data_IF_357697225943
#
_entry.id   IF_357697225943
#
_cell.length_a   1.000
_cell.length_b   1.000
_cell.length_c   1.000
_cell.angle_alpha   90.00
_cell.angle_beta   90.00
_cell.angle_gamma   90.00
#
_symmetry.space_group_name_H-M   'P 1'
#
loop_
_entity.id
_entity.type
_entity.pdbx_description
1 polymer ?
#
# COMPACT_ATOMS: atom_id res chain seq x y z
N UNK A 1 -39.34 46.65 17.98
CA UNK A 1 -38.13 46.45 17.94
C UNK A 1 -37.88 45.08 19.51
N UNK A 2 -38.40 44.81 20.58
CA UNK A 2 -38.74 44.05 21.43
C UNK A 2 -38.56 42.32 20.98
N UNK A 3 -39.26 42.29 20.02
CA UNK A 3 -39.73 40.54 19.39
C UNK A 3 -38.63 40.13 19.01
N UNK A 4 -37.55 40.89 18.42
CA UNK A 4 -36.64 40.22 17.37
C UNK A 4 -34.97 40.26 18.44
N UNK A 5 -35.60 41.09 19.69
CA UNK A 5 -34.63 40.96 20.44
C UNK A 5 -34.60 39.33 21.70
N UNK A 6 -36.32 39.01 21.52
CA UNK A 6 -36.73 38.09 22.40
C UNK A 6 -36.43 36.66 21.63
N UNK A 7 -36.66 36.66 20.17
CA UNK A 7 -35.98 35.45 19.63
C UNK A 7 -34.51 35.60 19.71
N UNK A 8 -34.09 36.08 19.58
CA UNK A 8 -32.25 35.62 19.33
C UNK A 8 -31.84 35.75 21.02
N UNK A 9 -32.42 36.21 21.95
CA UNK A 9 -32.37 35.51 23.43
C UNK A 9 -32.72 33.66 23.36
N UNK A 10 -33.86 33.62 23.34
CA UNK A 10 -34.56 32.51 23.19
C UNK A 10 -33.92 31.53 21.92
N UNK A 11 -32.83 31.77 21.07
CA UNK A 11 -32.12 30.88 20.35
C UNK A 11 -30.91 30.99 21.06
N UNK A 12 -30.49 32.06 21.80
CA UNK A 12 -29.38 31.62 22.57
C UNK A 12 -29.39 30.94 23.69
N UNK A 13 -30.71 31.02 24.19
CA UNK A 13 -30.76 30.04 25.57
C UNK A 13 -31.11 28.56 25.02
N UNK A 14 -31.62 28.07 23.76
CA UNK A 14 -31.35 26.77 23.12
C UNK A 14 -30.45 26.05 23.23
N UNK A 15 -29.71 26.74 22.34
CA UNK A 15 -28.01 25.93 22.14
C UNK A 15 -26.94 26.60 23.50
N UNK A 16 -27.16 27.13 24.31
CA UNK A 16 -26.51 26.60 25.70
C UNK A 16 -26.94 25.72 26.46
N UNK A 17 -28.46 25.53 26.20
CA UNK A 17 -28.99 24.07 27.01
C UNK A 17 -28.28 22.93 25.82
N UNK A 18 -28.03 22.32 24.58
CA UNK A 18 -27.68 21.90 24.06
C UNK A 18 -26.12 21.69 24.11
N UNK A 19 -25.40 22.86 24.42
CA UNK A 19 -24.06 22.76 24.60
C UNK A 19 -23.72 21.90 26.21
N UNK A 20 -24.31 22.46 27.07
CA UNK A 20 -24.18 21.34 28.34
C UNK A 20 -24.51 20.20 28.41
N UNK A 21 -25.80 19.89 27.85
CA UNK A 21 -26.02 18.80 27.77
C UNK A 21 -24.76 17.75 26.61
N UNK A 22 -24.15 18.07 25.88
CA UNK A 22 -23.04 17.46 24.64
C UNK A 22 -21.76 17.78 25.60
N UNK A 23 -21.55 18.63 26.43
CA UNK A 23 -20.34 18.73 27.90
C UNK A 23 -20.48 17.54 28.43
N UNK A 24 -21.68 17.29 29.27
CA UNK A 24 -21.95 15.99 30.05
C UNK A 24 -21.37 14.85 29.73
N UNK A 25 -21.75 14.76 28.23
CA UNK A 25 -21.61 13.61 27.32
C UNK A 25 -19.97 13.35 27.09
N UNK A 26 -19.50 14.48 26.69
CA UNK A 26 -18.04 14.46 26.12
C UNK A 26 -17.35 14.57 27.55
N UNK A 27 -17.53 14.75 29.02
CA UNK A 27 -17.11 14.75 29.79
C UNK A 27 -17.09 13.50 30.14
N UNK A 28 -18.32 12.89 30.07
CA UNK A 28 -18.18 11.15 30.33
C UNK A 28 -17.32 10.10 29.36
N UNK A 29 -17.44 10.67 28.26
CA UNK A 29 -16.89 9.85 27.34
C UNK A 29 -15.22 10.14 27.14
N UNK A 30 -15.00 11.21 27.91
CA UNK A 30 -13.00 11.68 27.74
C UNK A 30 -12.95 11.78 29.35
N UNK A 31 -13.45 12.03 30.09
CA UNK A 31 -12.83 11.81 31.22
C UNK A 31 -12.03 10.47 31.92
N UNK A 32 -10.86 10.27 31.83
CA UNK A 32 -9.77 9.27 31.56
C UNK A 32 -10.19 8.44 33.18
N UNK A 33 -10.83 7.26 33.11
CA UNK A 33 -11.25 6.54 34.28
C UNK A 33 -9.84 6.73 35.08
N UNK A 34 -9.89 7.39 36.04
CA UNK A 34 -8.38 7.22 37.30
C UNK A 34 -8.62 5.85 37.42
N UNK A 35 -8.02 5.10 37.49
CA UNK A 35 -7.19 3.44 38.05
C UNK A 35 -7.37 3.63 38.99
N UNK A 36 -7.85 3.57 40.21
CA UNK A 36 -7.44 3.35 41.33
C UNK A 36 -5.92 2.33 41.84
N UNK A 37 -4.96 3.15 42.02
CA UNK A 37 -3.22 2.57 41.91
C UNK A 37 -4.10 2.00 43.58
N UNK A 38 -3.82 0.60 43.38
CA UNK A 38 -3.04 -0.57 44.43
C UNK A 38 -2.79 -1.43 43.04
N UNK A 39 -1.81 -1.72 43.50
CA UNK A 39 -0.61 -2.17 44.20
C UNK A 39 0.86 -2.06 43.85
N UNK A 40 1.75 -1.00 44.76
CA UNK A 40 3.32 -1.20 44.07
C UNK A 40 4.00 -2.11 45.18
N UNK A 41 4.65 -3.07 44.75
CA UNK A 41 6.15 -3.28 45.34
C UNK A 41 6.85 -4.09 44.13
N UNK A 42 7.51 -3.53 42.89
CA UNK A 42 8.37 -3.70 42.90
C UNK A 42 9.54 -2.93 42.04
N UNK A 43 9.99 -2.22 42.04
CA UNK A 43 11.47 -1.05 41.72
C UNK A 43 11.63 -0.76 39.92
N UNK A 44 11.37 0.59 40.16
CA UNK A 44 12.24 1.61 39.49
C UNK A 44 12.36 1.93 37.90
N UNK A 45 11.87 3.42 38.00
CA UNK A 45 11.96 3.94 36.52
C UNK A 45 12.99 4.58 36.57
N UNK A 46 13.57 5.17 35.58
CA UNK A 46 12.53 6.31 34.33
C UNK A 46 12.32 5.87 32.76
N UNK A 47 10.89 6.09 32.70
CA UNK A 47 10.94 6.79 31.26
C UNK A 47 11.76 7.18 30.47
N UNK A 48 11.18 6.60 29.11
CA UNK A 48 10.76 7.26 27.97
C UNK A 48 10.23 6.29 26.84
N UNK A 49 9.27 6.30 26.26
CA UNK A 49 8.75 6.22 24.65
C UNK A 49 8.78 4.91 23.88
N UNK A 50 8.19 3.58 24.45
CA UNK A 50 8.23 2.79 23.68
C UNK A 50 7.62 1.15 24.33
N UNK A 51 6.09 1.23 24.80
CA UNK A 51 6.22 0.16 25.03
C UNK A 51 4.84 -0.45 24.27
N UNK A 52 5.76 -0.43 23.07
CA UNK A 52 4.93 -1.31 21.48
C UNK A 52 5.81 -2.69 22.23
N UNK A 53 5.08 -3.80 21.78
CA UNK A 53 5.93 -5.07 21.77
C UNK A 53 6.59 -5.01 20.50
N UNK A 54 8.27 -4.69 20.76
CA UNK A 54 8.90 -4.62 19.59
C UNK A 54 10.67 -3.83 19.92
N UNK A 55 10.18 -3.45 21.21
CA UNK A 55 11.25 -2.14 21.61
C UNK A 55 12.38 -3.09 21.78
N UNK A 56 13.08 -4.32 22.01
CA UNK A 56 14.06 -4.48 22.18
C UNK A 56 14.90 -4.37 21.06
N UNK A 57 16.18 -2.95 21.45
CA UNK A 57 17.02 -2.80 20.52
C UNK A 57 18.15 -3.80 20.51
N UNK A 58 18.12 -4.78 21.43
CA UNK A 58 19.13 -6.38 20.86
C UNK A 58 18.59 -7.36 20.37
N UNK A 59 19.13 -8.00 19.12
CA UNK A 59 19.09 -9.07 19.27
C UNK A 59 19.89 -10.18 19.73
N UNK A 60 19.38 -11.29 19.93
CA UNK A 60 20.75 -12.01 20.65
C UNK A 60 20.53 -13.02 19.27
N UNK A 61 21.78 -12.82 19.04
CA UNK A 61 22.68 -13.80 17.18
C UNK A 61 23.23 -14.78 17.97
N UNK A 62 23.07 -15.45 17.88
CA UNK A 62 24.38 -16.64 18.20
C UNK A 62 25.43 -16.47 18.00
N UNK A 63 26.78 -16.97 18.82
CA UNK A 63 28.09 -16.12 18.54
C UNK A 63 28.65 -16.66 17.56
N UNK A 64 27.82 -17.83 16.69
CA UNK A 64 28.24 -17.97 15.31
C UNK A 64 27.36 -17.70 13.97
N UNK A 65 26.31 -16.41 14.62
CA UNK A 65 25.41 -16.13 13.34
C UNK A 65 26.61 -15.27 12.33
N UNK A 66 26.38 -16.35 10.92
CA UNK A 66 27.29 -15.34 10.23
C UNK A 66 28.60 -15.69 9.81
N UNK A 67 28.77 -16.58 10.55
CA UNK A 67 30.35 -16.87 10.52
C UNK A 67 29.85 -18.87 9.89
N UNK A 68 28.71 -19.09 9.17
CA UNK A 68 28.87 -20.17 8.53
C UNK A 68 29.79 -20.23 7.41
N UNK A 69 31.11 -20.64 7.98
CA UNK A 69 32.31 -21.17 7.09
C UNK A 69 31.89 -22.09 5.94
N UNK A 70 31.78 -21.48 4.63
CA UNK A 70 31.87 -21.85 2.99
C UNK A 70 31.85 -23.92 3.57
N UNK A 71 31.11 -24.72 3.30
CA UNK A 71 31.48 -26.13 3.44
C UNK A 71 32.70 -26.40 3.06
N UNK A 72 33.96 -26.16 4.31
CA UNK A 72 35.10 -26.79 3.68
C UNK A 72 35.22 -27.78 2.42
N UNK A 73 34.53 -28.86 2.12
CA UNK A 73 34.53 -29.57 0.89
C UNK A 73 32.79 -29.74 0.53
N UNK A 74 32.58 -28.99 -0.83
CA UNK A 74 31.73 -29.17 -1.51
C UNK A 74 32.08 -30.32 -1.87
N UNK A 75 31.49 -31.95 -1.44
CA UNK A 75 31.58 -33.19 -1.81
C UNK A 75 31.47 -32.92 -3.76
N UNK A 76 31.62 -32.90 -5.14
CA UNK A 76 30.98 -33.31 -5.92
C UNK A 76 29.76 -33.99 -5.79
N UNK A 77 28.78 -33.81 -6.56
CA UNK A 77 27.81 -34.36 -6.86
C UNK A 77 27.79 -35.70 -7.50
N UNK A 78 28.10 -36.92 -6.65
CA UNK A 78 28.06 -37.80 -7.32
C UNK A 78 27.43 -37.64 -8.81
N UNK A 79 27.76 -37.51 -10.26
CA UNK A 79 27.01 -38.09 -11.43
C UNK A 79 26.64 -39.45 -11.60
N UNK A 80 26.38 -40.23 -10.01
CA UNK A 80 25.72 -41.60 -10.32
C UNK A 80 24.16 -41.24 -10.32
N UNK A 81 23.75 -40.86 -11.72
CA UNK A 81 22.79 -41.65 -12.27
C UNK A 81 21.59 -41.48 -10.67
N UNK A 82 21.12 -39.59 -10.21
CA UNK A 82 20.68 -39.79 -9.16
C UNK A 82 19.13 -39.22 -10.06
N UNK A 83 18.91 -40.96 -11.08
CA UNK A 83 17.52 -40.66 -10.75
C UNK A 83 17.25 -41.31 -9.49
N UNK A 84 16.22 -40.45 -8.42
CA UNK A 84 15.49 -40.59 -7.85
C UNK A 84 14.30 -41.70 -7.70
N UNK A 85 14.47 -42.72 -7.73
CA UNK A 85 13.78 -43.96 -8.29
C UNK A 85 13.58 -43.69 -9.71
N UNK A 86 13.37 -44.35 -10.84
CA UNK A 86 12.38 -44.89 -11.74
C UNK A 86 11.17 -45.92 -10.66
N UNK A 87 10.17 -44.43 -10.63
CA UNK A 87 8.94 -45.44 -10.43
C UNK A 87 8.47 -45.94 -11.49
N UNK A 88 8.12 -47.71 -10.97
CA UNK A 88 8.46 -49.19 -11.80
C UNK A 88 6.94 -48.97 -12.50
N UNK A 89 6.29 -47.95 -11.68
CA UNK A 89 4.56 -48.18 -12.09
C UNK A 89 4.44 -47.17 -13.35
N UNK A 90 5.59 -46.27 -13.83
CA UNK A 90 5.00 -44.78 -14.70
C UNK A 90 6.07 -45.48 -15.73
N UNK A 91 5.66 -46.27 -17.04
CA UNK A 91 6.21 -46.81 -17.24
C UNK A 91 6.62 -45.72 -18.93
N UNK A 92 7.58 -45.54 -19.28
CA UNK A 92 8.35 -44.49 -20.18
C UNK A 92 7.88 -43.68 -21.42
N UNK A 93 7.23 -44.81 -21.36
CA UNK A 93 6.09 -44.45 -22.94
C UNK A 93 5.07 -43.33 -22.07
N UNK A 94 4.70 -42.95 -21.32
CA UNK A 94 3.98 -41.63 -20.86
C UNK A 94 4.46 -40.79 -20.58
N UNK A 95 6.17 -40.48 -20.13
CA UNK A 95 7.13 -39.39 -20.61
C UNK A 95 7.12 -38.98 -21.83
N UNK A 96 7.21 -39.67 -22.63
CA UNK A 96 8.23 -39.88 -24.05
C UNK A 96 6.50 -39.31 -24.91
N UNK A 97 7.05 -37.74 -25.39
CA UNK A 97 6.31 -37.37 -26.55
C UNK A 97 6.29 -38.16 -27.53
N UNK A 98 5.98 -39.30 -27.82
CA UNK A 98 5.44 -39.95 -29.02
C UNK A 98 4.49 -39.37 -30.34
N UNK A 99 4.40 -38.26 -30.30
CA UNK A 99 4.04 -37.39 -31.75
C UNK A 99 4.73 -38.09 -32.63
N UNK A 100 4.59 -37.97 -33.84
CA UNK A 100 5.32 -37.97 -35.16
C UNK A 100 5.48 -36.30 -35.38
N UNK A 101 7.07 -35.98 -35.79
CA UNK A 101 7.51 -34.85 -36.05
C UNK A 101 6.30 -33.70 -37.11
N UNK A 102 5.36 -34.23 -37.76
CA UNK A 102 4.65 -33.50 -38.54
C UNK A 102 3.91 -33.16 -37.42
N UNK A 103 3.25 -33.91 -36.73
CA UNK A 103 1.83 -33.31 -35.64
C UNK A 103 2.60 -32.23 -34.58
N UNK A 104 3.70 -32.75 -34.17
CA UNK A 104 4.57 -31.29 -33.12
C UNK A 104 4.60 -30.25 -33.78
N UNK A 105 5.19 -30.39 -35.03
CA UNK A 105 4.74 -28.97 -36.29
C UNK A 105 3.89 -28.23 -36.10
N UNK A 106 2.44 -28.79 -36.39
CA UNK A 106 1.35 -28.62 -36.52
C UNK A 106 1.04 -28.27 -35.17
N UNK A 107 0.88 -28.16 -33.71
CA UNK A 107 1.25 -28.11 -32.46
C UNK A 107 1.71 -26.90 -32.08
N UNK A 108 3.09 -26.78 -32.84
CA UNK A 108 4.06 -25.40 -32.69
C UNK A 108 2.96 -24.57 -33.51
N UNK A 109 2.40 -24.34 -34.67
CA UNK A 109 2.09 -23.49 -35.31
C UNK A 109 0.94 -22.73 -35.06
N UNK A 110 0.28 -23.67 -34.16
CA UNK A 110 -1.43 -23.36 -33.72
C UNK A 110 -0.97 -22.73 -31.96
N UNK A 111 -0.13 -22.76 -31.59
CA UNK A 111 0.44 -22.63 -30.02
C UNK A 111 1.15 -20.69 -30.37
N UNK A 112 1.96 -20.94 -31.41
CA UNK A 112 2.20 -19.98 -32.10
C UNK A 112 1.23 -18.81 -32.68
N UNK A 113 0.34 -19.11 -32.97
CA UNK A 113 -1.14 -18.51 -33.23
C UNK A 113 -1.88 -17.93 -32.24
N UNK A 114 -1.92 -18.93 -31.31
CA UNK A 114 -2.39 -18.52 -29.62
C UNK A 114 -1.74 -17.40 -29.38
N UNK A 115 -0.63 -17.48 -29.10
CA UNK A 115 0.58 -16.51 -28.43
C UNK A 115 1.11 -15.24 -28.99
N UNK A 116 -0.15 -15.41 -30.40
CA UNK A 116 -0.28 -14.05 -31.25
C UNK A 116 -1.30 -13.34 -30.69
N UNK A 117 -2.48 -14.14 -30.56
CA UNK A 117 -3.41 -13.67 -30.18
C UNK A 117 -3.84 -13.49 -29.15
N UNK A 118 -2.43 -14.08 -27.89
CA UNK A 118 -3.06 -13.35 -26.90
C UNK A 118 -2.64 -12.10 -26.27
N UNK A 119 -3.94 -10.90 -25.55
CA UNK A 119 -3.24 -9.52 -25.49
C UNK A 119 -1.56 -9.53 -24.56
N UNK A 120 -0.81 -8.68 -25.53
CA UNK A 120 0.37 -8.63 -24.53
C UNK A 120 0.36 -8.16 -22.89
N UNK A 121 0.94 -9.04 -21.90
CA UNK A 121 0.47 -9.46 -20.89
C UNK A 121 0.08 -7.99 -20.07
N UNK A 122 -1.02 -7.67 -19.52
CA UNK A 122 -1.89 -6.80 -18.99
C UNK A 122 -0.52 -6.05 -17.77
N UNK A 123 -0.11 -4.80 -18.24
CA UNK A 123 0.95 -4.48 -18.04
C UNK A 123 0.73 -4.43 -16.05
N UNK A 124 1.52 -4.88 -15.60
CA UNK A 124 1.35 -5.67 -14.02
C UNK A 124 0.83 -3.71 -13.33
N UNK A 125 -0.61 -4.00 -12.50
CA UNK A 125 -0.96 -2.70 -12.18
C UNK A 125 0.51 -2.52 -11.05
N UNK A 126 0.87 -1.11 -11.14
CA UNK A 126 1.87 -0.82 -9.98
C UNK A 126 1.18 -1.63 -8.64
N UNK A 127 2.20 -2.23 -7.89
CA UNK A 127 1.81 -2.74 -6.70
C UNK A 127 1.40 -1.60 -6.19
N UNK A 128 -0.01 -1.56 -5.56
CA UNK A 128 -0.09 -0.46 -4.06
C UNK A 128 0.41 -1.00 -2.92
N UNK A 129 1.19 0.55 -2.41
CA UNK A 129 1.64 0.19 -0.91
C UNK A 129 0.28 0.97 0.22
N UNK A 130 0.67 0.36 1.48
CA UNK A 130 -0.13 1.10 2.59
C UNK A 130 0.13 2.65 2.67
N UNK A 131 1.12 2.67 1.87
CA UNK A 131 1.65 4.82 2.27
C UNK A 131 0.76 5.34 1.46
N UNK A 132 0.25 4.59 0.15
CA UNK A 132 -0.41 5.02 -0.89
C UNK A 132 -1.76 5.17 -0.50
N UNK A 133 -2.77 4.26 -0.17
CA UNK A 133 -3.67 4.28 0.44
C UNK A 133 -4.24 5.13 1.84
N UNK A 134 -2.86 5.39 2.57
CA UNK A 134 -2.86 6.39 3.52
C UNK A 134 -2.76 8.08 2.59
N UNK A 135 -2.21 8.15 1.15
CA UNK A 135 -2.08 9.33 1.26
C UNK A 135 -3.49 9.29 -0.01
N UNK A 136 -4.30 8.53 0.00
CA UNK A 136 -5.72 8.98 -0.79
C UNK A 136 -6.38 9.22 0.50
N UNK A 137 -6.44 8.46 1.61
CA UNK A 137 -6.80 8.85 2.54
C UNK A 137 -6.68 10.55 3.16
N UNK A 138 -5.40 10.58 3.42
CA UNK A 138 -5.54 12.12 3.57
C UNK A 138 -5.41 13.62 2.65
N UNK A 139 -5.99 13.07 1.60
CA UNK A 139 -5.92 13.80 0.53
C UNK A 139 -7.57 14.17 0.26
N UNK A 140 -8.46 12.66 0.06
CA UNK A 140 -9.74 12.76 0.53
C UNK A 140 -10.17 13.79 1.22
N UNK A 141 -9.82 13.28 2.88
CA UNK A 141 -10.41 14.05 3.73
C UNK A 141 -9.49 15.34 4.22
N UNK A 142 -8.25 16.06 3.41
CA UNK A 142 -7.81 16.81 3.06
C UNK A 142 -7.47 17.50 4.60
N UNK A 143 -6.62 16.05 4.85
CA UNK A 143 -6.14 15.94 6.48
C UNK A 143 -4.54 16.84 6.20
N UNK A 144 -4.41 17.83 7.51
CA UNK A 144 -2.60 18.72 7.04
C UNK A 144 -2.88 19.49 5.85
N UNK A 145 -4.08 19.75 4.81
CA UNK A 145 -3.52 20.64 3.56
C UNK A 145 -3.22 19.55 2.38
N UNK A 146 -3.13 18.05 2.80
CA UNK A 146 -2.97 17.47 1.57
C UNK A 146 -3.62 17.41 -0.02
N UNK A 147 -4.83 17.62 -0.17
CA UNK A 147 -5.52 17.81 -1.21
C UNK A 147 -5.29 19.52 -1.80
N UNK A 148 -4.19 20.21 -1.07
CA UNK A 148 -3.48 21.40 -1.80
C UNK A 148 -2.10 20.96 -2.47
N UNK A 149 -1.84 20.00 -1.89
CA UNK A 149 -0.17 19.23 -2.08
C UNK A 149 -0.39 18.40 -3.62
N UNK A 150 0.36 19.05 -4.49
CA UNK A 150 0.51 18.34 -5.78
C UNK A 150 0.69 17.45 -5.58
N UNK A 151 2.33 16.95 -5.27
CA UNK A 151 2.50 15.75 -5.67
C UNK A 151 1.75 14.69 -4.99
N UNK A 152 1.28 14.99 -3.41
CA UNK A 152 0.61 14.17 -2.74
C UNK A 152 -1.01 13.33 -3.46
N UNK A 153 -2.07 14.80 -4.69
CA UNK A 153 -2.76 14.83 -4.72
C UNK A 153 -2.93 13.87 -6.27
N UNK A 154 -1.71 13.98 -7.05
CA UNK A 154 -1.35 13.74 -7.81
C UNK A 154 -1.01 12.10 -7.59
N UNK A 155 -0.03 11.45 -6.47
CA UNK A 155 0.15 10.40 -6.31
C UNK A 155 -1.18 9.87 -5.68
N UNK A 156 -1.73 10.29 -5.00
CA UNK A 156 -3.55 9.41 -5.00
C UNK A 156 -4.11 9.95 -6.04
N UNK A 157 -4.63 10.38 -6.94
CA UNK A 157 -4.99 9.62 -8.18
C UNK A 157 -4.50 8.74 -9.00
N UNK A 158 -3.20 8.43 -9.01
CA UNK A 158 -2.72 7.15 -9.50
C UNK A 158 -3.02 5.95 -8.59
N UNK A 159 -3.15 6.14 -7.05
CA UNK A 159 -3.21 5.04 -6.70
C UNK A 159 -4.79 4.71 -7.14
N UNK A 160 -5.85 5.92 -6.77
CA UNK A 160 -7.52 5.47 -7.00
C UNK A 160 -7.55 5.40 -8.44
N UNK A 161 -6.45 5.61 -9.34
CA UNK A 161 -6.76 4.86 -10.52
C UNK A 161 -6.15 3.27 -10.55
N UNK A 162 -5.25 3.05 -9.85
CA UNK A 162 -4.73 1.93 -10.10
C UNK A 162 -5.28 0.56 -9.11
N UNK A 163 -6.34 1.26 -7.88
CA UNK A 163 -7.71 0.28 -7.60
C UNK A 163 -8.93 0.13 -8.15
N UNK A 164 -9.18 1.07 -9.43
CA UNK A 164 -10.44 1.68 -9.77
C UNK A 164 -11.14 0.23 -9.94
N UNK A 165 -10.77 -0.98 -9.88
CA UNK A 165 -11.44 -2.51 -10.30
C UNK A 165 -11.71 -2.92 -9.22
N UNK A 166 -11.26 -2.16 -8.25
CA UNK A 166 -11.33 -2.97 -6.60
C UNK A 166 -12.05 -2.96 -5.62
N UNK A 167 -12.90 -3.56 -4.80
CA UNK A 167 -14.00 -2.72 -3.94
C UNK A 167 -13.37 -1.67 -2.69
N UNK A 168 -11.87 -1.76 -2.69
CA UNK A 168 -11.40 -0.72 -2.03
C UNK A 168 -11.67 0.96 -2.82
N UNK A 169 -11.69 1.02 -4.20
CA UNK A 169 -12.80 2.06 -4.63
C UNK A 169 -14.04 2.29 -4.73
N UNK A 170 -14.55 1.17 -4.46
CA UNK A 170 -15.78 1.32 -4.11
C UNK A 170 -16.31 2.07 -2.67
N UNK A 171 -15.42 1.58 -1.87
CA UNK A 171 -15.49 2.01 -0.78
C UNK A 171 -15.56 3.78 -0.47
N UNK A 172 -14.22 4.27 -1.42
CA UNK A 172 -13.38 5.87 -1.01
C UNK A 172 -15.07 6.26 -2.24
N UNK A 173 -15.40 5.70 -3.01
CA UNK A 173 -16.12 6.09 -3.57
C UNK A 173 -18.02 6.59 -3.41
N UNK A 174 -17.96 5.60 -2.74
CA UNK A 174 -19.70 5.73 -2.27
C UNK A 174 -19.80 6.95 -0.99
N UNK A 175 -18.67 7.54 -0.49
CA UNK A 175 -19.06 8.91 0.28
C UNK A 175 -19.06 10.83 -0.83
N UNK A 176 -20.35 10.78 -0.91
CA UNK A 176 -21.00 11.75 -1.78
C UNK A 176 -19.82 13.01 -1.71
N UNK A 177 -19.26 12.84 -0.52
CA UNK A 177 -18.49 14.14 -0.22
C UNK A 177 -16.99 13.95 -1.36
N UNK A 178 -16.53 12.67 -1.17
CA UNK A 178 -15.00 11.79 -1.76
C UNK A 178 -15.99 12.49 -3.77
N UNK A 179 -16.89 11.73 -3.74
CA UNK A 179 -16.96 11.34 -4.95
C UNK A 179 -16.22 12.81 -6.75
N UNK A 180 -16.99 13.78 -5.96
CA UNK A 180 -16.94 14.92 -6.39
C UNK A 180 -15.18 15.19 -6.37
N UNK A 181 -14.39 15.32 -5.67
CA UNK A 181 -13.46 15.10 -5.17
C UNK A 181 -12.25 14.41 -6.30
N UNK A 182 -13.15 12.80 -6.17
CA UNK A 182 -12.04 11.80 -6.81
C UNK A 182 -12.50 12.13 -8.54
N UNK A 183 -13.57 12.50 -8.82
CA UNK A 183 -13.66 12.99 -10.48
C UNK A 183 -12.78 13.71 -10.41
N UNK A 184 -12.50 15.44 -10.07
CA UNK A 184 -11.83 16.16 -9.55
C UNK A 184 -9.68 15.78 -10.13
N UNK A 185 -9.51 15.40 -9.06
CA UNK A 185 -8.66 14.42 -9.26
C UNK A 185 -8.24 13.53 -10.67
N UNK A 186 -9.14 12.76 -10.76
CA UNK A 186 -8.97 11.95 -12.48
C UNK A 186 -8.38 13.07 -13.46
N UNK A 187 -9.59 14.13 -13.33
CA UNK A 187 -10.07 14.80 -14.72
C UNK A 187 -8.51 15.56 -14.76
N UNK A 188 -7.45 15.80 -13.43
CA UNK A 188 -6.77 16.67 -13.46
C UNK A 188 -5.17 15.90 -14.16
N UNK A 189 -5.00 14.64 -13.51
CA UNK A 189 -4.00 13.56 -13.08
C UNK A 189 -4.03 12.82 -14.31
N UNK A 190 -5.27 12.06 -14.65
CA UNK A 190 -5.65 10.80 -15.22
C UNK A 190 -6.10 11.57 -16.38
N UNK A 191 -5.69 10.96 -17.87
CA UNK A 191 -6.05 10.72 -18.98
C UNK A 191 -7.51 9.67 -19.27
N UNK A 192 -7.77 9.79 -20.66
CA UNK A 192 -9.14 9.36 -21.50
C UNK A 192 -8.63 7.87 -21.39
N UNK A 193 -7.43 7.28 -21.48
CA UNK A 193 -6.72 6.29 -21.80
C UNK A 193 -6.48 5.57 -20.29
N UNK A 194 -6.59 6.26 -19.50
CA UNK A 194 -6.28 6.12 -18.03
C UNK A 194 -4.88 6.72 -17.40
N UNK A 195 -3.86 7.07 -18.33
CA UNK A 195 -2.46 6.95 -18.40
C UNK A 195 -2.24 8.52 -17.69
N UNK A 196 -1.26 8.53 -16.68
CA UNK A 196 -0.59 9.77 -15.83
C UNK A 196 -0.30 10.58 -16.72
N UNK A 197 -1.03 12.00 -16.44
CA UNK A 197 -0.63 13.14 -16.85
C UNK A 197 0.70 13.49 -16.01
N UNK A 198 1.60 14.32 -17.05
CA UNK A 198 2.65 14.86 -16.56
C UNK A 198 2.63 15.91 -15.26
N UNK A 199 3.51 15.94 -14.93
CA UNK A 199 3.10 16.79 -13.45
C UNK A 199 3.99 18.47 -14.51
N UNK A 200 3.09 19.49 -14.07
CA UNK A 200 3.91 20.84 -14.76
C UNK A 200 4.92 21.04 -13.38
N UNK A 201 5.95 20.15 -13.53
CA UNK A 201 7.22 20.86 -13.14
C UNK A 201 7.63 22.03 -13.70
N UNK A 202 7.53 23.37 -13.08
CA UNK A 202 8.37 24.76 -13.45
C UNK A 202 9.63 23.91 -13.09
N UNK A 203 10.38 23.97 -14.56
CA UNK A 203 11.81 23.38 -14.40
C UNK A 203 12.40 24.53 -13.84
N UNK A 204 12.84 24.96 -12.49
CA UNK A 204 13.83 25.39 -11.87
C UNK A 204 14.95 24.66 -12.65
N UNK A 205 15.53 25.26 -13.74
CA UNK A 205 16.66 24.38 -14.63
C UNK A 205 17.92 24.79 -13.68
N UNK A 206 18.28 23.69 -12.64
CA UNK A 206 18.83 23.36 -11.83
C UNK A 206 20.15 23.07 -13.47
N UNK A 207 21.33 23.59 -13.38
CA UNK A 207 22.53 23.13 -13.85
C UNK A 207 22.84 21.84 -14.49
N UNK A 208 23.01 21.31 -15.45
CA UNK A 208 23.20 19.79 -15.77
C UNK A 208 24.10 19.55 -15.41
N UNK A 209 24.01 18.18 -14.41
CA UNK A 209 24.96 17.64 -13.80
C UNK A 209 25.97 16.99 -14.76
N UNK A 210 26.98 17.44 -14.65
CA UNK A 210 28.56 17.14 -15.46
C UNK A 210 28.53 15.74 -15.76
N UNK A 211 28.67 15.44 -17.10
CA UNK A 211 28.73 14.16 -17.96
C UNK A 211 29.91 13.83 -17.25
N UNK A 212 29.79 12.20 -16.48
CA UNK A 212 30.59 11.75 -16.19
C UNK A 212 31.52 10.56 -16.96
N UNK A 213 30.97 10.78 -18.26
CA UNK A 213 32.40 10.06 -19.64
C UNK A 213 32.91 11.09 -19.58
N UNK A 214 33.38 12.00 -18.99
CA UNK A 214 34.54 13.00 -19.40
C UNK A 214 35.95 13.29 -18.39
N UNK A 215 35.79 12.03 -17.43
CA UNK A 215 35.79 12.12 -15.95
C UNK A 215 36.87 10.43 -16.39
N UNK A 216 37.52 9.83 -17.20
CA UNK A 216 38.11 9.25 -17.98
C UNK A 216 39.48 9.36 -18.73
#
# INVERSE_FOLDING_TARGET
MSIRLGCTAYLLYKVWEQKKRIGKICDLLYTPRKKTETEKDHRRNPESAADVMGATRFVYLDENAGKTVAPYMSQQLEMGSDLIGKDEDIPEDEVECKLPLEEMRMLKDEQEELDSRSPEAEAIVPAVTPADLLNVGDVLLNLDGAGSDEDKSYRAAMTLRAIRETDMFELFSSQVENKKLIEELMERYVDEEGNALPLKKERNVSKPVADWRKLV
#
